data_IF_295089364197
#
_entry.id   IF_295089364197
#
_cell.length_a   1.000
_cell.length_b   1.000
_cell.length_c   1.000
_cell.angle_alpha   90.00
_cell.angle_beta   90.00
_cell.angle_gamma   90.00
#
_symmetry.space_group_name_H-M   'P 1'
#
loop_
_entity.id
_entity.type
_entity.pdbx_description
1 polymer ?
#
# COMPACT_ATOMS: atom_id res chain seq x y z
N UNK A 1 37.65 -5.68 -10.13
CA UNK A 1 37.26 -7.72 -9.97
C UNK A 1 35.67 -6.82 -9.64
N UNK A 2 34.93 -6.69 -10.17
CA UNK A 2 33.98 -6.72 -11.33
C UNK A 2 33.26 -8.37 -10.57
N UNK A 3 31.92 -8.13 -10.54
CA UNK A 3 30.52 -8.74 -10.89
C UNK A 3 30.35 -9.73 -9.61
N UNK A 4 29.29 -10.27 -9.17
CA UNK A 4 27.95 -10.35 -9.99
C UNK A 4 26.54 -9.53 -9.39
N UNK A 5 25.46 -8.79 -9.85
CA UNK A 5 24.85 -9.52 -10.93
C UNK A 5 23.45 -8.23 -11.75
N UNK A 6 24.34 -7.46 -12.34
CA UNK A 6 23.95 -6.95 -13.45
C UNK A 6 22.97 -7.64 -14.48
N UNK A 7 24.08 -8.98 -14.92
CA UNK A 7 23.95 -9.36 -16.44
C UNK A 7 22.90 -10.31 -15.92
N UNK A 8 21.64 -10.71 -14.86
CA UNK A 8 20.56 -11.71 -14.94
C UNK A 8 19.73 -11.20 -15.31
N UNK A 9 19.04 -9.69 -14.89
CA UNK A 9 18.21 -8.92 -15.18
C UNK A 9 18.20 -8.53 -16.51
N UNK A 10 19.28 -7.98 -17.03
CA UNK A 10 19.81 -7.23 -17.94
C UNK A 10 19.73 -8.57 -19.11
N UNK A 11 19.48 -9.71 -19.22
CA UNK A 11 19.63 -11.18 -20.24
C UNK A 11 17.97 -11.38 -20.48
N UNK A 12 17.31 -11.26 -18.78
CA UNK A 12 16.31 -11.61 -19.09
C UNK A 12 15.33 -10.44 -19.87
N UNK A 13 15.03 -9.24 -19.55
CA UNK A 13 15.01 -7.88 -20.59
C UNK A 13 15.24 -8.26 -22.10
N UNK A 14 16.46 -8.15 -22.10
CA UNK A 14 16.96 -9.01 -23.76
C UNK A 14 16.07 -10.11 -24.74
N UNK A 15 15.84 -10.83 -24.00
CA UNK A 15 15.36 -12.23 -24.10
C UNK A 15 13.68 -12.00 -24.22
N UNK A 16 13.10 -10.94 -23.25
CA UNK A 16 11.76 -10.86 -23.36
C UNK A 16 11.61 -10.08 -24.61
N UNK A 17 12.34 -8.93 -25.15
CA UNK A 17 12.11 -7.95 -26.04
C UNK A 17 12.06 -9.12 -27.38
N UNK A 18 13.28 -9.46 -27.33
CA UNK A 18 13.44 -10.42 -28.96
C UNK A 18 12.29 -11.37 -28.77
N UNK A 19 11.44 -11.72 -27.84
CA UNK A 19 10.57 -12.47 -27.63
C UNK A 19 9.45 -12.13 -28.56
N UNK A 20 8.89 -10.61 -28.13
CA UNK A 20 7.78 -9.87 -28.49
C UNK A 20 8.23 -9.63 -29.69
N UNK A 21 9.27 -9.09 -30.27
CA UNK A 21 9.60 -8.92 -31.87
C UNK A 21 9.70 -10.18 -32.88
N UNK A 22 9.86 -11.28 -32.57
CA UNK A 22 9.18 -12.75 -33.40
C UNK A 22 7.81 -12.62 -33.30
N UNK A 23 7.07 -12.47 -32.08
CA UNK A 23 5.52 -12.70 -31.79
C UNK A 23 5.02 -11.75 -32.83
N UNK A 24 6.00 -10.41 -33.03
CA UNK A 24 5.31 -9.53 -34.13
C UNK A 24 5.41 -9.50 -35.48
N UNK A 25 6.59 -10.20 -35.95
CA UNK A 25 6.59 -10.86 -36.87
C UNK A 25 5.91 -11.91 -37.69
N UNK A 26 5.60 -12.65 -36.65
CA UNK A 26 4.47 -13.95 -36.65
C UNK A 26 3.45 -13.31 -37.24
N UNK A 27 2.62 -12.25 -36.48
CA UNK A 27 1.41 -11.36 -36.34
C UNK A 27 1.29 -10.86 -37.88
N UNK A 28 2.24 -9.98 -38.27
CA UNK A 28 2.41 -8.90 -39.81
C UNK A 28 2.54 -10.36 -40.87
N UNK A 29 2.98 -11.45 -40.26
CA UNK A 29 2.90 -12.40 -41.35
C UNK A 29 1.58 -12.89 -41.53
N UNK A 30 0.80 -13.58 -40.57
CA UNK A 30 -0.13 -14.17 -40.58
C UNK A 30 -1.66 -12.59 -40.98
N UNK A 31 -1.21 -11.37 -40.98
CA UNK A 31 -2.25 -10.62 -41.53
C UNK A 31 -2.35 -10.87 -42.80
N UNK A 32 -1.24 -11.12 -43.78
CA UNK A 32 -1.52 -11.60 -44.91
C UNK A 32 -2.52 -12.89 -45.49
N UNK A 33 -2.21 -13.77 -44.36
CA UNK A 33 -2.55 -15.25 -44.74
C UNK A 33 -4.05 -15.61 -44.20
N UNK A 34 -5.37 -15.15 -45.07
CA UNK A 34 -6.37 -15.28 -44.31
C UNK A 34 -6.68 -16.35 -43.69
N UNK A 35 -6.30 -17.80 -44.44
CA UNK A 35 -6.46 -19.29 -43.89
C UNK A 35 -5.64 -19.37 -42.62
N UNK A 36 -4.39 -18.24 -42.71
CA UNK A 36 -4.06 -19.15 -41.06
C UNK A 36 -4.47 -18.17 -39.96
N UNK A 37 -5.09 -16.72 -40.67
CA UNK A 37 -5.53 -15.87 -39.38
C UNK A 37 -7.15 -16.67 -39.37
N UNK A 38 -7.69 -17.39 -40.12
CA UNK A 38 -8.87 -18.06 -39.67
C UNK A 38 -8.82 -18.87 -38.76
N UNK A 39 -7.80 -19.90 -39.17
CA UNK A 39 -7.37 -20.70 -38.03
C UNK A 39 -6.80 -20.84 -36.57
N UNK A 40 -6.31 -19.14 -36.38
CA UNK A 40 -6.08 -18.47 -35.24
C UNK A 40 -6.73 -17.58 -34.85
N UNK A 41 -7.58 -17.56 -34.93
CA UNK A 41 -8.76 -16.35 -34.41
C UNK A 41 -9.34 -16.91 -32.89
N UNK A 42 -10.18 -17.99 -33.12
CA UNK A 42 -10.15 -18.83 -31.87
C UNK A 42 -9.60 -18.49 -30.67
N UNK A 43 -8.45 -18.67 -30.90
CA UNK A 43 -7.43 -18.93 -29.90
C UNK A 43 -6.62 -17.64 -29.53
N UNK A 44 -6.79 -16.77 -29.62
CA UNK A 44 -5.81 -15.52 -30.07
C UNK A 44 -6.45 -14.54 -28.91
N UNK A 45 -7.94 -14.84 -28.89
CA UNK A 45 -8.93 -13.58 -28.15
C UNK A 45 -9.18 -14.57 -26.80
N UNK A 46 -9.09 -14.83 -26.53
CA UNK A 46 -9.09 -16.26 -25.34
C UNK A 46 -8.15 -15.79 -23.58
N UNK A 47 -8.86 -15.71 -22.85
CA UNK A 47 -8.05 -15.67 -21.46
C UNK A 47 -6.38 -16.61 -21.19
N UNK A 48 -6.46 -17.32 -22.03
CA UNK A 48 -5.07 -17.89 -21.74
C UNK A 48 -3.87 -17.54 -22.40
N UNK A 49 -4.22 -16.40 -23.54
CA UNK A 49 -3.05 -15.37 -24.35
C UNK A 49 -2.93 -14.21 -23.00
N UNK A 50 -1.86 -14.61 -22.25
CA UNK A 50 -1.06 -13.52 -21.49
C UNK A 50 0.45 -12.90 -21.80
N UNK A 51 1.40 -13.40 -22.60
CA UNK A 51 2.26 -12.39 -22.42
C UNK A 51 2.50 -11.97 -23.85
N UNK A 52 2.21 -12.22 -25.04
CA UNK A 52 2.57 -12.49 -26.68
C UNK A 52 1.39 -11.19 -27.03
N UNK A 53 -0.07 -11.44 -26.33
CA UNK A 53 -1.07 -11.03 -27.45
C UNK A 53 -1.42 -9.71 -28.02
N UNK A 54 -0.34 -8.88 -27.24
CA UNK A 54 0.02 -7.34 -27.51
C UNK A 54 0.88 -6.87 -28.70
N UNK A 55 1.86 -8.19 -28.46
CA UNK A 55 2.50 -7.56 -29.81
C UNK A 55 2.35 -8.72 -30.59
N UNK A 56 1.79 -9.36 -31.01
CA UNK A 56 0.86 -10.36 -32.24
C UNK A 56 -0.03 -9.20 -32.62
N UNK A 57 -1.07 -8.79 -31.71
CA UNK A 57 -1.62 -7.53 -32.68
C UNK A 57 -1.24 -6.30 -32.95
N UNK A 58 0.18 -5.92 -32.91
CA UNK A 58 0.91 -5.14 -33.41
C UNK A 58 1.29 -5.35 -34.25
N UNK A 59 1.45 -6.33 -34.60
CA UNK A 59 2.11 -7.49 -35.79
C UNK A 59 0.80 -7.34 -37.09
N UNK A 60 -0.36 -7.86 -36.33
CA UNK A 60 -1.42 -7.78 -36.81
C UNK A 60 -1.94 -6.84 -38.00
N UNK A 61 -1.73 -5.13 -37.27
CA UNK A 61 -1.89 -4.05 -37.38
C UNK A 61 -1.11 -3.83 -38.77
N UNK A 62 0.19 -4.16 -38.40
CA UNK A 62 1.76 -3.64 -39.54
C UNK A 62 1.23 -4.41 -40.63
N UNK A 63 0.68 -5.70 -40.34
CA UNK A 63 0.39 -6.64 -41.91
C UNK A 63 -0.77 -6.38 -42.54
N UNK A 64 -1.70 -5.56 -41.77
CA UNK A 64 -3.17 -5.23 -42.44
C UNK A 64 -3.15 -4.63 -44.19
N UNK A 65 -4.00 -5.80 -45.14
CA UNK A 65 -3.96 -4.62 -45.94
C UNK A 65 -5.27 -3.76 -46.10
N UNK A 66 -6.23 -4.04 -44.75
CA UNK A 66 -7.19 -2.83 -44.77
C UNK A 66 -7.24 -2.88 -42.71
N UNK A 67 -7.03 -1.67 -42.14
CA UNK A 67 -7.17 -1.76 -40.70
C UNK A 67 -8.72 -1.81 -40.66
N UNK A 68 -9.42 -1.20 -40.91
CA UNK A 68 -10.84 -1.03 -40.82
C UNK A 68 -11.60 -2.64 -40.70
N UNK A 69 -11.21 -3.51 -41.95
CA UNK A 69 -11.54 -4.74 -42.29
C UNK A 69 -11.07 -5.73 -40.99
N UNK A 70 -9.32 -5.99 -41.05
CA UNK A 70 -8.91 -6.72 -39.99
C UNK A 70 -9.40 -6.41 -38.50
N UNK A 71 -9.96 -4.92 -38.58
CA UNK A 71 -10.43 -4.79 -36.89
C UNK A 71 -11.76 -5.31 -36.75
N UNK A 72 -12.59 -5.57 -37.86
CA UNK A 72 -14.01 -5.98 -37.31
C UNK A 72 -13.66 -7.51 -37.33
N UNK A 73 -12.98 -8.18 -38.13
CA UNK A 73 -13.21 -9.76 -38.36
C UNK A 73 -12.17 -9.38 -37.05
N UNK A 74 -11.54 -9.42 -36.05
CA UNK A 74 -10.85 -9.28 -34.61
C UNK A 74 -12.16 -9.32 -33.70
N UNK A 75 -13.00 -8.27 -33.31
CA UNK A 75 -14.12 -7.91 -32.95
C UNK A 75 -15.07 -8.55 -32.86
N UNK A 76 -15.16 -9.24 -34.29
CA UNK A 76 -16.32 -10.60 -34.14
C UNK A 76 -15.60 -11.99 -33.70
N UNK A 77 -14.34 -12.15 -34.03
CA UNK A 77 -14.06 -13.64 -32.69
C UNK A 77 -13.87 -13.28 -31.40
N UNK A 78 -13.84 -12.06 -30.96
CA UNK A 78 -13.85 -11.43 -29.77
C UNK A 78 -15.39 -11.55 -29.01
N UNK A 79 -16.05 -11.24 -30.20
CA UNK A 79 -17.90 -11.33 -29.79
C UNK A 79 -17.96 -12.82 -29.45
N UNK A 80 -17.58 -13.53 -30.22
CA UNK A 80 -18.04 -15.18 -30.59
C UNK A 80 -17.21 -15.84 -28.72
N UNK A 81 -16.29 -15.32 -28.19
CA UNK A 81 -15.80 -15.64 -26.85
C UNK A 81 -17.17 -15.49 -26.08
N UNK A 82 -16.87 -16.08 -24.91
CA UNK A 82 -18.01 -16.03 -23.69
C UNK A 82 -17.57 -14.70 -22.95
N UNK A 83 -17.84 -14.32 -22.42
CA UNK A 83 -17.78 -12.74 -21.82
C UNK A 83 -16.81 -12.61 -20.60
N UNK A 84 -16.44 -14.01 -20.07
CA UNK A 84 -15.25 -14.20 -18.87
C UNK A 84 -14.24 -14.50 -19.48
N UNK A 85 -14.18 -15.03 -20.85
CA UNK A 85 -13.24 -15.95 -21.51
C UNK A 85 -12.30 -14.82 -22.55
N UNK A 86 -13.36 -13.69 -22.71
CA UNK A 86 -12.37 -12.37 -23.30
C UNK A 86 -11.22 -12.30 -23.12
N UNK A 87 -10.69 -11.82 -24.12
CA UNK A 87 -9.05 -11.29 -23.46
C UNK A 87 -9.16 -9.46 -24.49
N UNK A 88 -8.96 -8.67 -23.92
CA UNK A 88 -8.77 -7.20 -25.05
C UNK A 88 -7.03 -7.30 -25.66
N UNK A 89 -6.17 -7.99 -25.19
CA UNK A 89 -4.44 -7.72 -25.47
C UNK A 89 -4.41 -7.43 -26.23
N UNK A 90 -5.02 -8.41 -27.33
CA UNK A 90 -4.94 -8.39 -28.91
C UNK A 90 -5.20 -7.31 -29.50
N UNK A 91 -6.00 -6.85 -29.26
CA UNK A 91 -7.45 -5.72 -29.70
C UNK A 91 -6.58 -4.76 -30.00
N UNK A 92 -5.79 -4.11 -28.20
CA UNK A 92 -5.28 -3.54 -27.75
C UNK A 92 -3.44 -3.48 -28.78
N UNK A 93 -3.10 -4.24 -28.51
CA UNK A 93 -2.05 -4.37 -29.52
C UNK A 93 -2.03 -4.05 -30.75
N UNK A 94 -3.48 -4.43 -31.62
CA UNK A 94 -4.03 -3.98 -32.83
C UNK A 94 -3.74 -2.71 -33.03
N UNK A 95 -4.91 -1.62 -31.55
CA UNK A 95 -4.80 -0.43 -31.99
C UNK A 95 -3.51 0.34 -31.92
N UNK A 96 -2.75 -0.59 -31.19
CA UNK A 96 -1.18 0.19 -30.89
C UNK A 96 -0.56 0.34 -32.51
N UNK A 97 -0.35 -1.23 -33.35
CA UNK A 97 -0.09 -1.15 -34.18
C UNK A 97 -0.53 -0.42 -35.37
N UNK A 98 -1.70 0.05 -35.70
CA UNK A 98 -3.06 0.58 -36.31
C UNK A 98 -2.58 2.22 -36.21
N UNK A 99 -2.14 2.78 -34.63
CA UNK A 99 -1.81 4.14 -34.98
C UNK A 99 -0.52 4.56 -34.91
N UNK A 100 0.08 3.90 -35.19
CA UNK A 100 1.92 3.65 -36.07
C UNK A 100 1.14 4.11 -36.95
N UNK A 101 0.51 3.26 -37.66
CA UNK A 101 -0.25 3.36 -39.61
C UNK A 101 -0.84 4.28 -40.09
N UNK A 102 -2.15 4.38 -38.99
CA UNK A 102 -3.34 5.68 -39.28
C UNK A 102 -3.71 6.10 -38.08
N UNK A 103 -3.09 7.27 -37.53
CA UNK A 103 -3.79 7.39 -36.33
C UNK A 103 -4.85 8.18 -36.60
N UNK A 104 -5.35 8.56 -37.66
CA UNK A 104 -7.03 9.19 -37.30
C UNK A 104 -8.24 7.65 -37.70
N UNK A 105 -7.61 6.59 -38.32
CA UNK A 105 -8.36 5.56 -38.35
C UNK A 105 -8.69 4.84 -36.57
N UNK A 106 -7.58 5.12 -36.01
CA UNK A 106 -7.31 4.21 -34.88
C UNK A 106 -8.30 5.16 -33.95
N UNK A 107 -8.03 6.59 -33.60
CA UNK A 107 -9.00 7.79 -33.38
C UNK A 107 -10.40 7.18 -33.24
N UNK A 108 -11.09 7.36 -34.40
CA UNK A 108 -12.40 6.66 -34.82
C UNK A 108 -12.83 5.21 -34.08
N UNK A 109 -11.82 4.50 -34.12
CA UNK A 109 -12.30 2.73 -33.63
C UNK A 109 -12.20 3.28 -31.96
N UNK A 110 -11.32 3.91 -31.68
CA UNK A 110 -11.20 4.11 -30.27
C UNK A 110 -12.64 5.04 -29.84
N UNK A 111 -13.00 5.95 -30.14
CA UNK A 111 -14.45 6.85 -30.15
C UNK A 111 -15.48 5.62 -30.64
N UNK A 112 -16.02 4.82 -31.53
CA UNK A 112 -16.96 4.11 -31.61
C UNK A 112 -16.81 2.98 -30.20
N UNK A 113 -15.67 2.62 -30.27
CA UNK A 113 -15.38 1.47 -28.85
C UNK A 113 -16.24 2.15 -27.61
N UNK A 114 -16.03 3.47 -27.59
CA UNK A 114 -16.77 4.12 -26.23
C UNK A 114 -18.16 3.50 -25.71
N UNK A 115 -19.39 3.46 -26.88
CA UNK A 115 -19.94 2.88 -26.65
C UNK A 115 -20.79 2.10 -26.57
N UNK A 116 -19.71 0.96 -27.59
CA UNK A 116 -20.30 -0.11 -28.17
C UNK A 116 -20.23 -1.72 -26.72
N UNK A 117 -21.53 -1.59 -27.01
CA UNK A 117 -21.81 -3.02 -25.89
C UNK A 117 -20.77 -3.95 -25.61
N UNK A 118 -20.10 -4.43 -26.54
CA UNK A 118 -19.05 -5.71 -26.51
C UNK A 118 -17.83 -4.94 -26.46
N UNK A 119 -17.53 -3.80 -26.37
CA UNK A 119 -15.90 -3.47 -26.34
C UNK A 119 -16.01 -2.20 -25.45
N UNK A 120 -17.11 -1.27 -24.96
CA UNK A 120 -17.21 -0.82 -24.06
C UNK A 120 -16.50 -1.18 -22.80
N UNK A 121 -17.01 -2.52 -22.43
CA UNK A 121 -16.24 -3.29 -21.20
C UNK A 121 -14.82 -3.05 -21.16
N UNK A 122 -14.20 -2.77 -22.05
CA UNK A 122 -12.78 -3.45 -22.36
C UNK A 122 -12.01 -2.31 -22.82
N UNK A 123 -13.17 -0.96 -22.84
CA UNK A 123 -12.78 0.33 -23.42
C UNK A 123 -11.46 0.68 -22.68
N UNK A 124 -11.81 0.78 -21.65
CA UNK A 124 -10.26 1.43 -20.72
C UNK A 124 -8.89 1.42 -20.93
N UNK A 125 -8.83 -0.56 -21.28
CA UNK A 125 -7.50 -1.41 -21.28
C UNK A 125 -7.28 -0.92 -23.00
N UNK A 126 -8.37 -0.83 -23.88
CA UNK A 126 -8.28 -0.62 -25.47
C UNK A 126 -7.19 1.07 -25.50
N UNK A 127 -7.91 1.60 -25.19
CA UNK A 127 -7.50 3.20 -25.02
C UNK A 127 -6.02 3.29 -24.60
N UNK A 128 -5.63 2.23 -23.45
CA UNK A 128 -4.30 2.37 -23.06
C UNK A 128 -3.20 1.76 -23.89
N UNK A 129 -3.74 1.30 -25.14
CA UNK A 129 -3.08 1.05 -26.70
C UNK A 129 -2.35 2.37 -27.60
N UNK A 130 -2.42 3.61 -27.54
CA UNK A 130 -2.17 4.73 -27.46
C UNK A 130 -1.71 6.07 -26.33
N UNK A 131 -0.55 7.10 -26.45
CA UNK A 131 -0.43 8.04 -25.61
C UNK A 131 -1.65 8.68 -25.37
N UNK A 132 -1.97 8.71 -24.08
CA UNK A 132 -3.62 9.62 -23.58
C UNK A 132 -3.61 10.96 -23.43
N UNK A 133 -3.33 11.86 -24.87
CA UNK A 133 -3.18 12.94 -24.25
C UNK A 133 -4.18 13.87 -24.56
N UNK A 134 -5.11 14.68 -24.64
CA UNK A 134 -6.33 16.01 -24.00
C UNK A 134 -7.79 14.72 -24.29
N UNK A 135 -7.37 14.54 -26.10
CA UNK A 135 -8.84 13.99 -26.44
C UNK A 135 -9.13 12.54 -25.62
N UNK A 136 -8.19 11.60 -25.75
CA UNK A 136 -7.93 10.55 -25.21
C UNK A 136 -8.83 10.67 -23.77
N UNK A 137 -7.89 11.47 -22.78
CA UNK A 137 -8.42 11.87 -21.63
C UNK A 137 -9.89 12.03 -21.61
N UNK A 138 -10.71 12.73 -22.94
CA UNK A 138 -11.80 13.10 -22.35
C UNK A 138 -12.55 12.15 -22.96
N UNK A 139 -12.08 10.72 -23.98
CA UNK A 139 -12.78 9.20 -23.92
C UNK A 139 -13.39 8.52 -22.84
N UNK A 140 -11.87 8.38 -21.84
CA UNK A 140 -11.92 7.74 -20.27
C UNK A 140 -13.18 8.74 -19.51
N UNK A 141 -12.96 10.22 -19.36
CA UNK A 141 -14.33 10.60 -18.70
C UNK A 141 -15.30 10.48 -19.25
N UNK A 142 -15.81 9.86 -20.87
CA UNK A 142 -16.78 9.67 -21.61
C UNK A 142 -17.25 8.06 -21.02
N UNK A 143 -16.43 7.17 -21.08
CA UNK A 143 -16.40 5.93 -20.50
C UNK A 143 -16.60 5.58 -18.89
N UNK A 144 -16.21 6.68 -18.48
CA UNK A 144 -16.72 6.78 -17.03
C UNK A 144 -18.24 6.94 -16.58
N UNK A 145 -18.84 7.65 -17.59
CA UNK A 145 -20.22 8.24 -17.32
C UNK A 145 -20.99 7.29 -18.26
N UNK A 146 -20.93 6.49 -19.00
CA UNK A 146 -21.10 5.55 -19.61
C UNK A 146 -21.67 4.40 -18.82
N UNK A 147 -20.62 4.19 -17.53
CA UNK A 147 -20.46 3.08 -16.73
C UNK A 147 -20.67 1.67 -17.28
N UNK A 148 -20.02 1.53 -18.59
CA UNK A 148 -20.19 -0.05 -19.51
C UNK A 148 -18.53 -0.91 -18.98
N UNK A 149 -17.68 0.06 -18.40
CA UNK A 149 -16.42 -0.79 -18.08
C UNK A 149 -16.26 -0.87 -16.47
N UNK A 150 -16.21 -2.31 -16.00
CA UNK A 150 -16.10 -2.38 -14.82
C UNK A 150 -14.64 -1.71 -14.11
N UNK A 151 -14.58 -0.56 -12.73
CA UNK A 151 -13.19 -0.44 -12.25
C UNK A 151 -11.88 -1.29 -12.61
N UNK A 152 -11.90 -2.42 -12.21
CA UNK A 152 -10.85 -3.15 -12.80
C UNK A 152 -10.31 -3.27 -13.94
N UNK A 153 -11.11 -2.68 -15.20
CA UNK A 153 -10.63 -2.52 -15.84
C UNK A 153 -9.60 -1.16 -16.12
N UNK A 154 -9.85 0.13 -15.53
CA UNK A 154 -9.49 1.21 -15.07
C UNK A 154 -7.72 0.89 -14.49
N UNK A 155 -7.55 -0.24 -14.00
CA UNK A 155 -6.05 -0.48 -13.47
C UNK A 155 -5.39 -1.29 -14.43
N UNK A 156 -5.04 -1.12 -15.53
CA UNK A 156 -4.39 -0.82 -16.06
C UNK A 156 -3.73 0.71 -16.57
N UNK A 157 -4.35 2.12 -16.15
CA UNK A 157 -3.57 2.94 -16.41
C UNK A 157 -2.53 3.37 -15.02
N UNK A 158 -2.29 2.32 -14.03
CA UNK A 158 -1.30 2.49 -13.38
C UNK A 158 -0.66 2.03 -13.36
N UNK A 159 0.43 1.49 -14.34
CA UNK A 159 0.97 0.81 -15.13
C UNK A 159 1.67 1.24 -16.61
N UNK A 160 2.97 1.17 -17.00
CA UNK A 160 3.30 1.52 -18.32
C UNK A 160 3.67 3.20 -18.43
N UNK A 161 3.17 3.49 -17.59
CA UNK A 161 3.15 5.15 -17.45
C UNK A 161 2.62 6.14 -18.29
N UNK A 162 1.34 5.59 -18.64
CA UNK A 162 0.35 6.02 -19.52
C UNK A 162 -0.08 7.13 -19.05
N UNK A 163 0.04 7.46 -17.87
CA UNK A 163 -1.07 8.32 -17.48
C UNK A 163 0.13 9.94 -17.54
N UNK A 164 1.14 9.86 -17.44
CA UNK A 164 2.08 10.64 -17.90
C UNK A 164 1.99 11.91 -18.63
N UNK A 165 1.47 11.52 -19.97
CA UNK A 165 0.76 12.71 -20.51
C UNK A 165 -0.57 13.46 -20.23
N UNK A 166 -1.06 12.82 -19.43
CA UNK A 166 -2.44 13.18 -18.93
C UNK A 166 -2.41 14.61 -18.09
N UNK A 167 -3.22 15.51 -18.39
CA UNK A 167 -2.78 17.30 -17.42
C UNK A 167 -3.45 16.42 -16.49
N UNK A 168 -2.56 17.17 -15.58
CA UNK A 168 -3.17 16.15 -13.81
C UNK A 168 -4.50 17.10 -13.63
N UNK A 169 -5.11 18.22 -13.72
CA UNK A 169 -6.02 18.57 -13.57
C UNK A 169 -7.38 17.31 -14.40
N UNK A 170 -7.30 17.21 -15.34
CA UNK A 170 -8.24 15.46 -15.80
C UNK A 170 -7.71 14.76 -15.31
N UNK A 171 -6.38 13.91 -15.13
CA UNK A 171 -5.90 12.80 -14.30
C UNK A 171 -7.02 13.02 -12.92
N UNK A 172 -6.99 14.11 -11.94
CA UNK A 172 -8.16 14.02 -10.97
C UNK A 172 -9.17 13.77 -10.95
N UNK A 173 -9.79 14.18 -12.25
CA UNK A 173 -11.27 14.07 -12.34
C UNK A 173 -11.35 12.34 -12.88
N UNK A 174 -10.90 12.03 -13.83
CA UNK A 174 -10.18 10.64 -13.80
C UNK A 174 -10.41 9.67 -12.65
N UNK A 175 -9.38 9.65 -11.42
CA UNK A 175 -9.12 9.43 -10.63
C UNK A 175 -10.23 9.24 -9.12
N UNK A 176 -10.78 10.62 -9.80
CA UNK A 176 -12.32 10.95 -8.41
C UNK A 176 -13.56 10.21 -8.84
N UNK A 177 -13.47 10.23 -10.09
CA UNK A 177 -14.77 9.39 -11.05
C UNK A 177 -14.74 7.83 -10.74
N UNK A 178 -13.42 7.28 -11.22
CA UNK A 178 -13.00 5.89 -10.87
C UNK A 178 -13.64 5.27 -9.19
N UNK A 179 -12.76 6.26 -8.53
CA UNK A 179 -12.89 6.08 -7.24
C UNK A 179 -14.47 6.05 -6.52
N UNK A 180 -15.39 7.06 -7.07
CA UNK A 180 -16.91 6.81 -6.96
C UNK A 180 -17.67 5.50 -7.53
N UNK A 181 -16.81 4.81 -8.19
CA UNK A 181 -17.37 3.34 -8.71
C UNK A 181 -17.23 2.19 -7.75
N UNK A 182 -18.41 1.81 -7.23
CA UNK A 182 -18.20 0.73 -6.14
C UNK A 182 -17.15 -0.33 -6.81
N UNK A 183 -16.27 -0.51 -5.70
CA UNK A 183 -14.97 -1.37 -5.40
C UNK A 183 -14.09 -0.36 -6.33
N UNK A 184 -13.98 1.04 -7.20
CA UNK A 184 -13.33 1.26 -7.69
C UNK A 184 -12.01 2.09 -6.94
N UNK A 185 -12.55 2.55 -5.37
CA UNK A 185 -11.24 3.23 -4.77
C UNK A 185 -9.88 2.50 -4.93
N UNK A 186 -9.92 1.49 -4.63
CA UNK A 186 -8.63 0.77 -4.63
C UNK A 186 -8.09 0.77 -6.32
N UNK A 187 -8.70 0.86 -7.08
CA UNK A 187 -7.92 1.38 -8.40
C UNK A 187 -7.48 2.72 -8.75
N UNK A 188 -8.33 3.55 -8.23
CA UNK A 188 -7.92 5.06 -8.31
C UNK A 188 -6.93 5.67 -7.59
N UNK A 189 -6.74 4.53 -6.15
CA UNK A 189 -5.56 4.73 -5.30
C UNK A 189 -4.38 4.36 -6.11
N UNK A 190 -4.43 3.13 -7.13
CA UNK A 190 -3.11 2.81 -7.18
C UNK A 190 -2.72 3.84 -8.50
N UNK A 191 -3.90 4.34 -9.26
CA UNK A 191 -3.39 5.13 -10.30
C UNK A 191 -2.71 6.32 -9.72
N UNK A 192 -3.57 6.72 -8.99
CA UNK A 192 -2.53 8.09 -8.21
C UNK A 192 -1.09 7.80 -8.11
N UNK A 193 -0.90 6.78 -7.09
CA UNK A 193 0.15 6.27 -6.38
C UNK A 193 1.45 5.89 -7.30
N UNK A 194 0.79 5.53 -8.49
CA UNK A 194 1.60 5.17 -9.55
C UNK A 194 1.99 6.45 -10.63
N UNK A 195 1.40 7.45 -10.59
CA UNK A 195 1.64 8.65 -11.13
C UNK A 195 2.63 9.46 -10.34
N UNK A 196 2.37 9.37 -8.85
CA UNK A 196 2.94 10.28 -7.86
C UNK A 196 4.83 9.84 -7.78
N UNK A 197 4.38 8.10 -8.30
CA UNK A 197 5.64 7.65 -8.26
C UNK A 197 6.66 7.98 -9.43
N UNK A 198 6.12 7.90 -10.96
CA UNK A 198 6.70 8.30 -11.70
C UNK A 198 7.14 9.49 -11.65
N UNK A 199 6.57 10.32 -11.27
CA UNK A 199 7.04 12.00 -11.30
C UNK A 199 8.09 12.06 -9.98
N UNK A 200 8.35 11.69 -9.17
CA UNK A 200 9.18 11.55 -8.01
C UNK A 200 10.98 10.93 -8.78
N UNK A 201 10.27 9.82 -9.46
CA UNK A 201 11.78 9.19 -10.12
C UNK A 201 12.17 9.62 -10.91
N UNK A 202 11.57 10.56 -11.98
CA UNK A 202 12.27 11.68 -12.43
C UNK A 202 12.53 13.17 -12.09
N UNK A 203 12.54 13.18 -10.71
CA UNK A 203 12.97 14.20 -9.87
C UNK A 203 12.14 15.46 -10.23
N UNK A 204 10.45 15.19 -10.32
CA UNK A 204 9.70 16.31 -10.46
C UNK A 204 9.14 16.09 -9.65
N UNK A 205 8.92 18.02 -9.39
CA UNK A 205 7.95 18.09 -8.26
C UNK A 205 6.02 17.81 -8.39
N UNK A 206 5.55 16.76 -7.46
CA UNK A 206 3.77 16.81 -7.41
C UNK A 206 3.40 18.24 -7.52
N UNK A 207 2.76 18.53 -9.15
CA UNK A 207 1.61 19.74 -8.78
C UNK A 207 0.78 19.68 -7.97
N UNK A 208 -0.12 20.85 -7.79
CA UNK A 208 -1.14 21.37 -6.60
C UNK A 208 -2.09 20.92 -7.00
N UNK A 209 -2.73 19.68 -8.64
CA UNK A 209 -3.58 19.17 -9.16
C UNK A 209 -3.67 17.85 -8.41
N UNK A 210 -2.57 17.63 -8.35
CA UNK A 210 -2.11 15.98 -7.92
C UNK A 210 -2.12 16.18 -6.37
N UNK A 211 -1.67 17.15 -6.12
CA UNK A 211 -1.77 17.06 -4.52
C UNK A 211 -3.16 17.04 -3.99
N UNK A 212 -3.57 18.33 -4.37
CA UNK A 212 -5.64 18.10 -4.25
C UNK A 212 -6.41 17.02 -4.50
N UNK A 213 -5.89 16.30 -5.57
CA UNK A 213 -6.39 14.78 -5.99
C UNK A 213 -6.35 14.06 -4.62
N UNK A 214 -5.03 13.86 -4.41
CA UNK A 214 -4.82 12.87 -2.79
C UNK A 214 -5.40 13.30 -2.27
N UNK A 215 -5.34 14.61 -1.66
CA UNK A 215 -6.33 15.31 -0.66
C UNK A 215 -7.81 14.91 -0.53
N UNK A 216 -8.23 14.67 -1.70
CA UNK A 216 -9.69 14.60 -2.07
C UNK A 216 -10.07 13.05 -1.82
N UNK A 217 -9.01 11.82 -2.69
CA UNK A 217 -9.37 10.92 -2.38
C UNK A 217 -9.19 10.55 -1.00
N UNK A 218 -7.93 10.66 0.12
CA UNK A 218 -8.08 10.61 1.56
C UNK A 218 -9.16 11.06 1.96
N UNK A 219 -9.80 12.58 1.67
CA UNK A 219 -10.86 12.46 2.15
C UNK A 219 -12.30 11.46 2.00
N UNK A 220 -12.33 10.86 0.96
CA UNK A 220 -13.63 10.11 0.77
C UNK A 220 -13.18 8.35 1.17
N UNK A 221 -12.24 8.49 1.19
CA UNK A 221 -11.96 7.03 1.85
C UNK A 221 -12.61 6.52 2.98
N UNK A 222 -13.10 4.77 2.79
CA UNK A 222 -13.56 4.62 3.96
C UNK A 222 -12.61 3.84 4.84
N UNK A 223 -12.44 3.42 5.84
CA UNK A 223 -11.16 2.83 6.65
C UNK A 223 -12.09 1.15 6.60
N UNK A 224 -13.45 0.68 6.62
CA UNK A 224 -13.49 -0.22 6.24
C UNK A 224 -13.07 -0.72 5.47
N UNK A 225 -12.20 -0.36 4.61
CA UNK A 225 -11.53 -0.98 2.97
C UNK A 225 -10.46 -1.48 3.87
N UNK A 226 -10.29 -2.60 3.65
CA UNK A 226 -9.49 -3.71 4.82
C UNK A 226 -8.20 -4.28 3.65
N UNK A 227 -7.08 -3.38 3.24
CA UNK A 227 -6.38 -4.17 1.91
C UNK A 227 -4.45 -3.57 2.20
N UNK A 228 -3.86 -4.43 2.46
CA UNK A 228 -2.44 -4.03 2.60
C UNK A 228 -1.82 -2.94 1.01
N UNK A 229 -2.24 -3.64 0.17
CA UNK A 229 -1.60 -2.95 -0.89
C UNK A 229 -2.39 -1.71 -1.08
N UNK A 230 -3.45 -1.63 -0.66
CA UNK A 230 -4.53 -0.11 -0.44
C UNK A 230 -3.37 0.80 0.37
N UNK A 231 -3.07 0.50 1.71
CA UNK A 231 -2.36 1.06 2.76
C UNK A 231 -1.24 1.55 2.42
N UNK A 232 -0.46 0.98 1.10
CA UNK A 232 0.92 1.41 0.58
C UNK A 232 0.50 1.81 0.01
N UNK A 233 -0.37 2.26 -1.37
CA UNK A 233 -0.85 3.38 -1.75
C UNK A 233 -1.24 4.54 -0.78
N UNK A 234 -1.99 4.43 -0.19
CA UNK A 234 -2.59 5.28 0.69
C UNK A 234 -1.46 6.26 1.37
N UNK A 235 -0.27 5.61 1.87
CA UNK A 235 0.88 5.77 2.34
C UNK A 235 1.75 6.93 1.17
N UNK A 236 1.88 6.45 -0.18
CA UNK A 236 2.92 7.21 -0.73
C UNK A 236 1.68 8.51 -1.16
N UNK A 237 0.70 8.42 -1.18
CA UNK A 237 -0.27 9.79 -1.82
C UNK A 237 -0.03 10.63 0.03
N UNK A 238 -0.27 10.08 1.00
CA UNK A 238 -0.03 10.79 2.30
C UNK A 238 1.55 11.46 2.29
N UNK A 239 2.35 10.82 1.68
CA UNK A 239 3.86 11.38 1.73
C UNK A 239 4.14 12.66 0.59
N UNK A 240 3.27 12.52 -0.25
CA UNK A 240 3.32 13.11 -1.49
C UNK A 240 2.25 14.72 -1.51
N UNK A 241 1.08 14.25 -0.95
CA UNK A 241 0.23 15.51 -0.85
C UNK A 241 -0.39 16.14 0.17
N UNK A 242 0.45 15.68 1.29
CA UNK A 242 0.09 16.51 2.57
C UNK A 242 1.77 16.88 3.42
N UNK A 243 2.76 16.55 2.44
CA UNK A 243 3.87 17.44 3.37
C UNK A 243 3.81 18.47 3.80
N UNK A 244 2.91 19.65 2.69
CA UNK A 244 2.79 21.12 3.21
C UNK A 244 2.03 21.68 4.43
N UNK A 245 2.03 22.54 4.99
CA UNK A 245 1.14 23.12 6.34
C UNK A 245 0.08 23.32 5.90
N UNK A 246 -0.53 23.50 4.89
CA UNK A 246 -1.78 23.91 4.38
C UNK A 246 -2.72 22.92 3.95
N UNK A 247 -1.96 21.53 4.02
CA UNK A 247 -2.82 20.05 4.04
C UNK A 247 -2.98 19.83 5.90
N UNK A 248 -2.43 20.62 6.57
CA UNK A 248 -2.65 19.85 8.38
C UNK A 248 -4.12 19.93 8.49
N UNK A 249 -4.64 20.71 8.09
CA UNK A 249 -6.20 20.62 8.04
C UNK A 249 -7.09 18.97 7.91
N UNK A 250 -6.98 18.71 6.13
CA UNK A 250 -7.32 17.78 5.62
C UNK A 250 -6.55 16.25 5.97
N UNK A 251 -5.13 16.57 6.83
CA UNK A 251 -3.80 15.54 7.34
C UNK A 251 -5.10 15.21 8.62
N UNK A 252 -5.28 16.02 9.77
CA UNK A 252 -6.01 15.71 11.02
C UNK A 252 -7.00 15.01 10.76
N UNK A 253 -7.76 15.36 9.53
CA UNK A 253 -9.50 14.74 9.73
C UNK A 253 -8.93 13.54 9.36
N UNK A 254 -7.93 13.00 8.11
CA UNK A 254 -7.41 11.65 8.13
C UNK A 254 -7.01 10.66 9.23
N UNK A 255 -6.14 11.50 9.97
CA UNK A 255 -5.51 10.89 11.48
C UNK A 255 -7.20 10.60 12.52
N UNK A 256 -7.74 11.49 12.37
CA UNK A 256 -9.37 11.22 13.36
C UNK A 256 -10.01 10.87 13.22
N UNK A 257 -10.37 10.14 11.80
CA UNK A 257 -10.94 8.89 11.37
C UNK A 257 -10.52 7.57 11.26
N UNK A 258 -8.85 7.64 11.22
CA UNK A 258 -8.11 6.50 11.53
C UNK A 258 -8.49 6.01 13.17
N UNK A 259 -8.12 6.84 13.88
CA UNK A 259 -8.28 6.94 15.21
C UNK A 259 -9.59 6.34 15.44
N UNK A 260 -10.36 7.04 15.54
CA UNK A 260 -12.07 6.80 15.71
C UNK A 260 -12.33 5.13 15.13
N UNK A 261 -12.03 4.88 13.92
CA UNK A 261 -11.94 3.28 13.72
C UNK A 261 -11.32 2.43 14.31
N UNK A 262 -9.97 2.79 14.79
CA UNK A 262 -9.24 2.03 15.76
C UNK A 262 -9.55 1.67 17.38
N UNK A 263 -10.23 2.85 17.78
CA UNK A 263 -11.06 2.86 18.90
C UNK A 263 -12.20 2.22 18.69
N UNK A 264 -12.67 1.50 17.69
CA UNK A 264 -13.95 0.54 17.50
C UNK A 264 -13.86 -0.54 16.97
N UNK A 265 -14.43 -1.56 16.46
CA UNK A 265 -14.74 -3.16 16.03
C UNK A 265 -14.69 -3.00 14.62
N UNK A 266 -13.81 -3.76 14.19
CA UNK A 266 -13.28 -4.70 14.06
C UNK A 266 -11.52 -4.19 13.43
N UNK A 267 -10.80 -3.03 13.51
CA UNK A 267 -9.98 -2.56 13.07
C UNK A 267 -8.67 -2.77 13.51
N UNK A 268 -7.82 -2.90 13.01
CA UNK A 268 -6.40 -3.58 13.75
C UNK A 268 -5.26 -2.16 13.60
N UNK A 269 -4.06 -2.25 14.23
CA UNK A 269 -3.04 -1.38 13.72
C UNK A 269 -2.17 -2.05 12.71
N UNK A 270 -2.51 -3.39 12.05
CA UNK A 270 -1.46 -4.18 11.81
C UNK A 270 -2.36 -3.91 10.02
N UNK A 271 -3.55 -3.46 10.43
CA UNK A 271 -4.15 -3.66 8.96
C UNK A 271 -3.36 -2.38 8.14
N UNK A 272 -2.98 -1.35 8.35
CA UNK A 272 -2.91 -0.31 7.93
C UNK A 272 -1.02 0.28 7.84
N UNK A 273 0.01 -1.04 8.56
CA UNK A 273 1.33 -0.56 8.80
C UNK A 273 1.91 0.87 8.49
N UNK A 274 1.75 0.70 6.97
CA UNK A 274 2.67 1.55 6.10
C UNK A 274 1.97 3.18 5.91
N UNK A 275 0.74 3.02 6.00
CA UNK A 275 -0.16 4.42 6.39
C UNK A 275 0.09 4.97 8.07
N UNK A 276 0.04 4.14 8.76
CA UNK A 276 0.32 4.81 10.27
C UNK A 276 1.98 5.40 10.25
N UNK A 277 2.74 4.88 9.65
CA UNK A 277 4.30 5.02 9.69
C UNK A 277 4.15 6.23 9.15
N UNK A 278 3.29 6.20 8.23
CA UNK A 278 3.88 7.85 7.17
C UNK A 278 2.91 8.66 7.57
N UNK A 279 1.58 8.54 7.89
CA UNK A 279 1.07 9.74 9.16
C UNK A 279 2.10 10.07 10.17
N UNK A 280 2.84 9.62 11.11
CA UNK A 280 3.19 9.86 11.56
C UNK A 280 4.69 10.33 11.29
N UNK A 281 5.66 9.86 10.74
CA UNK A 281 6.84 10.82 9.84
C UNK A 281 6.13 12.05 8.85
N UNK A 282 4.73 12.09 8.62
CA UNK A 282 4.66 13.45 7.82
C UNK A 282 4.17 14.76 8.67
N UNK A 283 3.53 14.66 9.59
CA UNK A 283 3.14 15.77 10.41
C UNK A 283 3.16 15.00 12.19
N UNK A 284 3.97 14.93 12.82
CA UNK A 284 4.27 13.63 13.84
C UNK A 284 3.27 14.22 14.69
N UNK A 285 3.66 15.92 15.31
CA UNK A 285 2.84 16.50 16.38
C UNK A 285 1.39 16.43 16.02
N UNK A 286 0.97 16.50 14.83
CA UNK A 286 -0.45 17.02 14.50
C UNK A 286 -0.89 15.13 14.62
N UNK A 287 -0.85 13.93 14.18
CA UNK A 287 -0.59 12.72 14.21
C UNK A 287 -0.77 12.44 15.69
N UNK A 288 0.01 12.99 16.72
CA UNK A 288 0.49 12.43 17.98
C UNK A 288 -0.76 13.20 18.95
N UNK A 289 -1.37 14.77 18.49
CA UNK A 289 -2.72 14.75 18.83
C UNK A 289 -4.07 14.25 18.80
N UNK A 290 -3.88 14.10 17.13
CA UNK A 290 -5.31 13.34 16.73
C UNK A 290 -5.85 11.77 17.09
N UNK A 291 -4.20 10.95 17.70
CA UNK A 291 -4.69 9.66 17.80
C UNK A 291 -4.07 9.57 19.33
N UNK A 292 -3.40 11.04 20.03
CA UNK A 292 -3.62 10.40 21.48
C UNK A 292 -3.54 12.02 22.13
N UNK A 293 -3.97 13.07 21.53
CA UNK A 293 -4.56 14.29 22.40
C UNK A 293 -6.01 14.26 22.91
N UNK A 294 -6.76 13.65 22.57
CA UNK A 294 -8.08 13.73 22.87
C UNK A 294 -8.68 13.37 24.28
N UNK A 295 -9.69 13.96 25.13
CA UNK A 295 -9.53 13.77 26.49
C UNK A 295 -10.17 11.96 26.87
N UNK A 296 -10.67 11.42 25.85
CA UNK A 296 -11.62 10.23 25.57
C UNK A 296 -10.37 9.08 24.88
N UNK A 297 -9.25 9.03 25.09
CA UNK A 297 -8.01 8.15 25.22
C UNK A 297 -8.75 7.10 25.44
N UNK A 298 -9.13 6.11 24.66
CA UNK A 298 -9.74 4.80 25.05
C UNK A 298 -8.50 4.04 25.74
N UNK A 299 -8.11 3.56 26.68
CA UNK A 299 -7.21 2.25 27.57
C UNK A 299 -7.47 1.02 26.44
N UNK A 300 -8.47 0.78 25.46
CA UNK A 300 -8.78 0.19 24.62
C UNK A 300 -7.65 0.41 23.41
N UNK A 301 -7.40 1.39 22.84
CA UNK A 301 -6.38 1.81 21.67
C UNK A 301 -4.95 1.83 22.16
N UNK A 302 -4.85 2.40 23.61
CA UNK A 302 -3.42 2.53 24.27
C UNK A 302 -3.32 0.71 24.12
N UNK A 303 -3.79 -0.43 24.69
CA UNK A 303 -3.55 -1.70 25.11
C UNK A 303 -3.26 -2.35 23.09
N UNK A 304 -3.99 -1.95 22.51
CA UNK A 304 -3.81 -2.06 20.96
C UNK A 304 -2.80 -1.86 20.34
N UNK A 305 -2.40 -1.10 20.76
CA UNK A 305 -1.03 -0.31 20.57
C UNK A 305 0.32 -1.05 21.41
N UNK A 306 -0.33 -1.09 22.62
CA UNK A 306 0.69 -2.27 22.88
C UNK A 306 0.73 -3.46 22.72
N UNK A 307 -0.38 -4.64 22.32
CA UNK A 307 -0.20 -5.86 21.84
C UNK A 307 0.11 -5.45 20.01
N UNK A 308 0.55 -4.45 19.37
CA UNK A 308 1.18 -4.70 18.14
C UNK A 308 2.58 -4.75 18.11
N UNK A 309 2.85 -4.77 18.78
CA UNK A 309 4.70 -4.90 19.43
C UNK A 309 5.36 -6.07 18.19
N UNK A 310 4.46 -7.16 18.64
CA UNK A 310 5.06 -8.42 18.24
C UNK A 310 4.76 -8.31 16.91
N UNK A 311 3.74 -8.09 16.00
CA UNK A 311 3.57 -8.59 14.94
C UNK A 311 4.40 -7.77 13.58
N UNK A 312 4.97 -6.61 13.66
CA UNK A 312 5.04 -5.63 12.95
C UNK A 312 6.05 -4.51 14.06
N UNK A 313 6.90 -3.57 13.10
CA UNK A 313 7.50 -2.68 13.60
C UNK A 313 6.50 -1.55 14.00
N UNK A 314 6.74 -0.29 14.95
CA UNK A 314 5.84 0.32 15.45
C UNK A 314 5.52 1.32 14.93
N UNK A 315 4.87 2.23 14.07
CA UNK A 315 4.69 3.15 13.80
C UNK A 315 5.31 4.60 14.09
N UNK A 316 5.35 4.48 15.63
CA UNK A 316 6.11 5.46 16.25
C UNK A 316 7.58 5.65 16.51
N UNK A 317 7.85 4.31 15.93
CA UNK A 317 9.54 4.36 15.67
C UNK A 317 10.31 5.40 14.69
N UNK A 318 9.45 5.73 13.97
CA UNK A 318 9.19 6.51 12.59
C UNK A 318 9.76 8.18 13.41
N UNK A 319 8.73 8.65 14.35
CA UNK A 319 9.00 9.77 14.91
C UNK A 319 10.37 10.06 15.29
N UNK A 320 11.49 11.08 15.65
CA UNK A 320 12.34 11.37 16.02
C UNK A 320 11.90 11.90 17.98
N UNK A 321 13.08 11.03 18.64
CA UNK A 321 12.53 11.13 20.14
C UNK A 321 12.38 12.91 20.75
N UNK A 322 13.06 13.78 20.31
CA UNK A 322 12.92 15.00 20.31
C UNK A 322 11.38 15.54 20.19
N UNK A 323 10.74 15.05 19.41
CA UNK A 323 9.38 15.16 18.85
C UNK A 323 8.49 14.96 19.82
N UNK A 324 8.74 13.36 20.29
CA UNK A 324 8.22 12.63 21.78
C UNK A 324 8.06 13.34 22.62
N UNK A 325 8.99 13.88 23.43
CA UNK A 325 9.45 14.41 24.37
C UNK A 325 9.21 16.22 24.36
N UNK A 326 9.12 16.91 23.17
CA UNK A 326 8.19 17.80 23.25
C UNK A 326 6.98 17.84 23.13
N UNK A 327 6.03 16.63 22.63
CA UNK A 327 4.76 16.45 22.72
C UNK A 327 4.10 16.63 24.06
N UNK A 328 5.05 15.46 24.77
CA UNK A 328 5.03 15.44 26.28
C UNK A 328 4.90 16.76 27.19
N UNK A 329 6.08 16.98 27.19
CA UNK A 329 6.21 18.23 27.76
C UNK A 329 4.99 19.42 27.69
N UNK A 330 4.23 19.42 26.76
CA UNK A 330 3.23 20.25 26.69
C UNK A 330 1.52 20.04 27.67
N UNK A 331 1.96 18.73 28.06
CA UNK A 331 0.76 18.53 29.20
C UNK A 331 1.56 17.28 29.51
N UNK A 332 2.50 17.25 30.56
CA UNK A 332 3.71 16.43 31.23
C UNK A 332 2.86 15.09 31.97
N UNK A 333 1.68 15.58 33.12
CA UNK A 333 1.09 14.69 33.73
C UNK A 333 0.29 13.80 32.61
N UNK A 334 -0.06 14.22 31.87
CA UNK A 334 -1.30 13.27 30.61
C UNK A 334 -0.13 12.88 29.64
N UNK A 335 0.38 13.15 29.00
CA UNK A 335 1.05 12.40 27.59
C UNK A 335 2.40 11.59 28.11
N UNK A 336 2.86 11.76 29.19
CA UNK A 336 4.39 11.08 29.36
C UNK A 336 3.79 9.17 29.54
N UNK A 337 2.79 9.56 30.19
CA UNK A 337 1.79 8.05 30.71
C UNK A 337 1.16 7.30 29.40
N UNK A 338 0.92 8.19 28.53
CA UNK A 338 0.37 7.98 27.22
C UNK A 338 1.62 7.90 26.26
N UNK A 339 2.68 8.44 26.30
CA UNK A 339 4.34 7.41 25.20
C UNK A 339 4.50 6.59 25.82
N UNK A 340 4.40 6.45 26.86
CA UNK A 340 5.05 5.52 27.77
C UNK A 340 4.45 3.86 27.39
N UNK A 341 2.96 4.08 27.16
CA UNK A 341 2.12 3.25 26.33
C UNK A 341 2.49 3.14 25.00
N UNK A 342 2.56 3.23 24.15
CA UNK A 342 2.23 3.57 22.93
C UNK A 342 4.43 3.09 21.93
N UNK A 343 5.06 4.10 22.59
CA UNK A 343 6.58 3.96 21.99
C UNK A 343 6.72 1.99 22.66
N UNK A 344 7.81 1.50 21.62
CA UNK A 344 8.56 0.60 21.91
C UNK A 344 9.79 0.72 23.00
N UNK A 345 9.50 0.14 24.27
CA UNK A 345 10.20 0.42 25.16
C UNK A 345 11.47 -0.67 24.94
N UNK A 346 11.54 -1.58 24.72
CA UNK A 346 12.62 -2.15 24.67
C UNK A 346 12.48 -3.09 23.47
N UNK A 347 13.91 -3.78 22.43
CA UNK A 347 14.34 -4.47 22.07
C UNK A 347 14.67 -5.86 22.71
N UNK A 348 13.84 -7.24 22.41
CA UNK A 348 14.28 -8.52 22.30
C UNK A 348 14.94 -8.91 21.26
N UNK A 349 16.15 -9.81 21.55
CA UNK A 349 16.67 -10.16 20.67
C UNK A 349 17.15 -12.05 21.13
N UNK A 350 17.03 -12.01 19.61
CA UNK A 350 16.49 -13.09 18.39
C UNK A 350 17.98 -14.08 18.75
N UNK A 351 18.74 -13.69 18.88
CA UNK A 351 20.61 -14.40 19.39
C UNK A 351 20.33 -15.13 21.34
N UNK A 352 19.26 -14.58 21.96
CA UNK A 352 18.60 -15.41 23.20
C UNK A 352 19.90 -14.10 23.99
N UNK A 353 20.48 -13.18 23.82
CA UNK A 353 21.13 -11.96 24.85
C UNK A 353 19.55 -11.65 25.63
N UNK A 354 20.21 -10.69 26.31
CA UNK A 354 19.07 -9.98 26.98
C UNK A 354 18.27 -8.89 26.68
N UNK A 355 17.33 -8.44 26.49
CA UNK A 355 16.50 -7.16 25.83
C UNK A 355 17.62 -6.10 26.37
N UNK A 356 16.81 -4.78 25.45
CA UNK A 356 17.81 -3.75 25.36
C UNK A 356 16.73 -2.67 25.51
N UNK A 357 16.93 -1.70 26.67
CA UNK A 357 15.82 -0.38 26.66
C UNK A 357 16.50 0.29 25.35
N UNK A 358 15.06 0.88 24.48
CA UNK A 358 15.31 2.03 22.90
C UNK A 358 15.96 3.39 23.90
N UNK A 359 16.42 4.10 23.37
CA UNK A 359 17.04 5.62 23.76
C UNK A 359 15.86 5.83 24.02
N UNK A 360 14.55 6.07 23.52
CA UNK A 360 13.23 6.79 23.46
C UNK A 360 12.59 6.27 24.64
N UNK A 361 12.89 5.65 25.56
CA UNK A 361 11.96 4.63 26.35
C UNK A 361 13.05 5.25 27.67
N UNK A 362 13.89 5.50 27.74
CA UNK A 362 15.04 6.04 28.96
C UNK A 362 15.05 7.07 28.97
N UNK A 363 14.95 8.29 28.13
CA UNK A 363 14.54 9.47 27.35
C UNK A 363 13.34 9.95 28.12
N UNK A 364 12.29 9.31 27.86
CA UNK A 364 10.73 9.18 28.37
C UNK A 364 10.79 9.40 30.08
N UNK A 365 11.43 8.32 30.26
CA UNK A 365 11.55 7.98 31.85
C UNK A 365 13.22 9.05 32.57
N UNK A 366 13.62 9.48 32.38
CA UNK A 366 14.51 10.41 32.60
C UNK A 366 13.83 11.50 32.79
N UNK A 367 13.10 12.37 31.62
CA UNK A 367 12.18 13.52 31.79
C UNK A 367 10.62 13.37 32.98
N UNK A 368 10.33 12.34 33.10
CA UNK A 368 8.74 12.06 33.02
C UNK A 368 8.47 12.63 35.06
N UNK A 369 7.57 13.74 34.91
CA UNK A 369 6.93 13.90 36.34
C UNK A 369 7.19 13.14 37.26
N UNK A 370 6.20 12.14 36.64
CA UNK A 370 6.23 10.48 37.49
C UNK A 370 6.91 9.51 36.51
N UNK A 371 8.25 9.16 37.21
CA UNK A 371 8.73 7.94 36.60
C UNK A 371 8.38 6.84 37.07
N UNK A 372 7.47 6.18 38.16
CA UNK A 372 6.83 5.03 38.34
C UNK A 372 5.75 4.58 37.79
N UNK A 373 4.91 6.12 37.84
CA UNK A 373 3.93 5.90 36.39
C UNK A 373 4.18 5.49 34.96
N UNK A 374 5.41 6.05 34.39
CA UNK A 374 5.66 5.77 33.15
C UNK A 374 7.01 5.11 32.92
N UNK A 375 7.29 3.99 34.25
CA UNK A 375 8.13 3.01 34.39
C UNK A 375 6.90 1.67 34.27
N UNK A 376 6.00 1.70 34.92
CA UNK A 376 5.07 0.87 34.98
C UNK A 376 4.72 0.55 33.62
N UNK A 377 3.96 2.06 32.67
CA UNK A 377 3.88 1.72 31.02
C UNK A 377 4.33 1.49 30.01
N UNK A 378 5.96 1.33 30.77
CA UNK A 378 6.68 0.53 29.44
C UNK A 378 7.37 -0.21 29.82
N UNK A 379 6.53 -1.51 30.84
CA UNK A 379 6.73 -2.17 31.23
C UNK A 379 5.94 -3.00 31.30
N UNK A 380 4.57 -2.54 31.04
CA UNK A 380 3.07 -3.62 31.04
C UNK A 380 3.33 -4.45 29.80
N UNK A 381 4.53 -4.37 28.56
CA UNK A 381 4.38 -5.21 27.86
C UNK A 381 5.60 -6.32 28.19
N UNK A 382 6.41 -6.77 29.52
CA UNK A 382 7.28 -7.49 29.65
C UNK A 382 6.60 -9.02 29.93
N UNK A 383 5.10 -8.65 30.32
CA UNK A 383 4.85 -10.45 29.83
C UNK A 383 3.85 -10.50 28.34
N UNK A 384 4.43 -10.88 27.79
CA UNK A 384 4.13 -11.64 26.27
C UNK A 384 2.57 -11.33 26.33
N UNK A 385 1.45 -11.58 25.29
CA UNK A 385 0.49 -12.07 25.14
C UNK A 385 0.17 -13.46 24.11
N UNK A 386 1.49 -13.44 23.41
CA UNK A 386 1.58 -14.69 22.75
C UNK A 386 2.78 -15.67 22.65
N UNK A 387 3.07 -16.55 22.87
CA UNK A 387 4.53 -17.08 23.17
C UNK A 387 4.76 -18.34 22.34
N UNK A 388 5.70 -18.52 21.27
CA UNK A 388 6.07 -20.30 21.24
C UNK A 388 7.07 -20.92 21.89
N UNK A 389 7.69 -20.45 22.38
CA UNK A 389 8.75 -21.16 23.30
C UNK A 389 8.41 -20.90 25.05
N UNK A 390 9.12 -21.22 25.93
CA UNK A 390 8.72 -21.05 27.11
C UNK A 390 8.60 -19.23 27.37
N UNK A 391 7.41 -19.74 28.56
CA UNK A 391 7.15 -18.24 29.23
C UNK A 391 8.22 -17.57 29.93
N UNK A 392 8.43 -19.25 30.79
CA UNK A 392 9.38 -18.62 31.68
C UNK A 392 10.47 -18.02 31.63
N UNK A 393 11.40 -18.53 30.51
CA UNK A 393 12.47 -18.31 30.22
C UNK A 393 12.83 -16.86 29.14
N UNK A 394 11.22 -16.39 28.71
CA UNK A 394 11.02 -15.21 28.12
C UNK A 394 10.72 -14.10 29.37
N UNK A 395 10.36 -14.61 30.41
CA UNK A 395 10.45 -13.44 31.37
C UNK A 395 11.66 -13.38 32.30
N UNK A 396 12.24 -14.79 32.30
CA UNK A 396 13.67 -14.35 33.35
C UNK A 396 14.75 -13.66 32.40
N UNK A 397 14.59 -13.85 30.87
CA UNK A 397 15.59 -12.74 30.47
C UNK A 397 14.93 -11.36 30.38
N UNK A 398 13.59 -10.74 30.07
CA UNK A 398 12.85 -9.77 30.71
C UNK A 398 13.01 -8.88 32.15
N UNK A 399 13.11 -9.96 32.54
CA UNK A 399 13.37 -9.37 34.18
C UNK A 399 14.67 -8.74 34.35
N UNK A 400 15.92 -8.74 33.26
CA UNK A 400 17.15 -8.24 33.73
C UNK A 400 16.71 -6.58 33.23
N UNK A 401 15.73 -6.36 32.46
CA UNK A 401 15.74 -4.60 32.29
C UNK A 401 14.98 -3.88 33.46
N UNK A 402 14.75 -4.84 34.58
CA UNK A 402 14.55 -3.67 35.97
C UNK A 402 15.77 -3.76 37.03
N UNK A 403 16.96 -4.72 36.47
CA UNK A 403 17.83 -4.39 37.19
C UNK A 403 18.33 -3.22 37.47
N UNK A 404 18.29 -2.33 36.14
CA UNK A 404 18.88 -0.89 36.66
C UNK A 404 18.42 -0.17 37.35
N UNK A 405 17.26 0.01 37.80
CA UNK A 405 16.31 0.42 38.52
C UNK A 405 16.11 0.27 40.29
N UNK A 406 16.38 -1.27 40.06
CA UNK A 406 16.47 -1.98 41.79
C UNK A 406 17.43 -0.92 42.70
N UNK A 407 18.28 -0.14 42.68
CA UNK A 407 19.47 0.94 43.14
C UNK A 407 18.92 2.29 42.71
N UNK A 408 17.88 2.34 42.25
CA UNK A 408 17.70 3.92 41.58
C UNK A 408 17.78 4.99 43.05
N UNK A 409 17.99 6.01 42.19
CA UNK A 409 18.55 7.32 43.39
C UNK A 409 17.08 7.74 43.87
N UNK A 410 15.89 7.64 42.96
CA UNK A 410 14.61 7.69 43.74
C UNK A 410 14.05 6.62 44.42
N UNK A 411 13.97 6.41 45.76
CA UNK A 411 13.18 5.54 46.71
C UNK A 411 12.21 5.00 45.96
N UNK A 412 11.76 5.91 45.35
CA UNK A 412 9.76 5.32 44.68
C UNK A 412 10.12 4.37 43.83
N UNK A 413 11.02 4.63 42.90
CA UNK A 413 11.46 3.87 41.73
C UNK A 413 12.01 2.36 41.97
N UNK A 414 12.97 2.78 43.13
CA UNK A 414 13.60 1.31 43.32
C UNK A 414 12.71 0.41 44.07
N UNK A 415 11.77 0.93 45.08
CA UNK A 415 10.67 -0.04 45.69
C UNK A 415 9.86 -0.41 44.89
N UNK A 416 9.45 0.25 43.72
CA UNK A 416 8.47 -0.11 42.49
C UNK A 416 9.11 -1.30 41.84
N UNK A 417 10.96 -1.03 41.58
CA UNK A 417 11.46 -2.02 40.82
C UNK A 417 11.36 -3.59 41.48
N UNK A 418 11.64 -3.21 42.84
CA UNK A 418 11.99 -4.41 43.69
C UNK A 418 10.25 -4.97 43.64
N UNK A 419 9.84 -4.49 43.91
CA UNK A 419 8.11 -5.04 44.16
C UNK A 419 8.15 -5.79 42.89
N UNK A 420 8.16 -5.43 41.85
CA UNK A 420 8.09 -5.76 40.57
C UNK A 420 9.10 -7.48 40.09
N UNK A 421 10.03 -6.80 40.42
CA UNK A 421 11.27 -7.84 40.31
C UNK A 421 10.43 -9.22 40.60
N UNK A 422 10.36 -9.52 42.26
CA UNK A 422 9.72 -9.98 43.34
C UNK A 422 8.39 -10.96 42.27
N UNK A 423 7.60 -9.80 42.07
CA UNK A 423 6.45 -10.90 41.16
C UNK A 423 6.54 -11.09 40.26
N UNK A 424 7.33 -11.10 39.13
CA UNK A 424 8.16 -11.73 38.13
C UNK A 424 8.93 -13.02 38.65
N UNK A 425 9.84 -13.11 39.99
CA UNK A 425 10.50 -14.20 40.11
C UNK A 425 8.89 -15.20 40.34
N UNK A 426 8.27 -14.84 40.96
CA UNK A 426 6.95 -15.74 41.92
C UNK A 426 6.43 -16.65 39.75
N UNK A 427 6.01 -15.48 39.32
CA UNK A 427 5.65 -16.02 38.31
C UNK A 427 6.29 -16.85 36.99
N UNK A 428 7.52 -16.49 37.43
CA UNK A 428 8.97 -17.69 36.53
C UNK A 428 8.56 -18.93 37.01
N UNK A 429 8.93 -19.02 38.55
CA UNK A 429 8.59 -20.28 39.10
C UNK A 429 7.29 -21.34 38.92
N UNK A 430 6.22 -19.98 38.87
CA UNK A 430 4.78 -21.01 38.39
C UNK A 430 4.80 -21.50 37.00
N UNK A 431 5.20 -20.69 36.23
CA UNK A 431 4.97 -21.13 34.88
C UNK A 431 6.00 -22.60 34.82
N UNK A 432 7.21 -22.60 35.14
CA UNK A 432 8.53 -23.84 35.51
C UNK A 432 7.65 -24.77 35.57
N UNK A 433 6.49 -24.50 36.74
CA UNK A 433 6.43 -25.51 37.44
C UNK A 433 4.86 -26.49 35.95
N UNK A 434 4.03 -25.45 36.02
CA UNK A 434 3.16 -25.65 35.11
C UNK A 434 3.63 -26.19 33.29
N UNK A 435 5.30 -26.01 32.92
CA UNK A 435 5.53 -26.64 31.83
C UNK A 435 5.68 -27.99 31.86
N UNK A 436 6.69 -28.17 33.41
CA UNK A 436 7.07 -29.41 33.47
C UNK A 436 5.87 -30.29 33.58
N UNK A 437 4.68 -30.00 34.38
CA UNK A 437 3.42 -31.03 34.51
C UNK A 437 2.87 -31.18 32.85
N UNK A 438 2.74 -30.16 32.73
CA UNK A 438 2.23 -30.47 30.83
C UNK A 438 3.30 -31.79 30.29
N UNK A 439 4.69 -30.71 30.63
CA UNK A 439 5.40 -32.28 29.52
C UNK A 439 5.48 -34.13 29.95
N UNK A 440 4.87 -33.41 31.46
CA UNK A 440 5.16 -34.90 32.12
C UNK A 440 3.65 -35.64 31.84
N UNK A 441 2.62 -35.13 31.35
CA UNK A 441 1.28 -35.87 31.18
C UNK A 441 1.39 -35.86 29.64
N UNK A 442 2.22 -35.82 28.63
CA UNK A 442 2.14 -36.53 27.55
C UNK A 442 3.33 -37.49 27.04
N UNK A 443 3.82 -37.63 28.14
CA UNK A 443 4.55 -39.37 28.54
C UNK A 443 4.17 -40.38 29.24
#
# INVERSE_FOLDING_TARGET
MDNEAPDEADNALSALQRAEEITAALGQTTAGDHDALEALLPDLLGHEVKHYGMAFGKGLATGASDLVTLWQQLVGAFAAKPERARNPLVLRGYLRGASTRDPATTARLLDEAISDPLLGPSFPVLQTAVEIGERDAARLEAALQLSLARPGAYGYLAYGRVTDSIPSARLRRIVLAIASLPEGYEIASEILAARVFAAKSDGELIDDELVQCGQELLAIWSVAIKNHRLAYHLAEIVKACFAQPEAIPAFALVCRRLADELNGYPTYISDYPELLTQLFRTHPTVALDEFFGGPAINNRLLTRWRSSHHVRENPLDAVQTEIHITWAQANPSARFPILASVITPFIDHDDGTDPTWTPAALELLCLAPDRVTVLTRLLSPLVPTSWSVSLADILVRRRALLHPFLTDADPAVADWARQRDDELEQQIQQNRMRERWANEGFE
#
